data_IF_221219076634
#
_entry.id   IF_221219076634
#
_cell.length_a   1.000
_cell.length_b   1.000
_cell.length_c   1.000
_cell.angle_alpha   90.00
_cell.angle_beta   90.00
_cell.angle_gamma   90.00
#
_symmetry.space_group_name_H-M   'P 1'
#
loop_
_entity.id
_entity.type
_entity.pdbx_description
1 polymer ?
#
# COMPACT_ATOMS: atom_id res chain seq x y z
N UNK A 1 25.08 48.86 0.35
CA UNK A 1 24.25 48.29 -0.34
C UNK A 1 22.29 48.13 0.33
N UNK A 2 21.62 48.20 -0.17
CA UNK A 2 20.09 48.40 0.48
C UNK A 2 19.57 47.08 0.38
N UNK A 3 19.51 45.95 1.55
CA UNK A 3 18.90 44.96 1.19
C UNK A 3 17.31 45.01 1.53
N UNK A 4 16.81 45.26 0.39
CA UNK A 4 15.19 45.92 0.57
C UNK A 4 14.49 43.94 0.43
N UNK A 5 14.05 44.09 1.58
CA UNK A 5 12.95 43.05 1.69
C UNK A 5 11.52 43.01 0.96
N UNK A 6 11.50 42.95 -0.43
CA UNK A 6 9.86 43.39 -1.23
C UNK A 6 9.33 41.73 -0.50
N UNK A 7 8.00 42.41 0.49
CA UNK A 7 6.73 41.41 0.58
C UNK A 7 5.95 41.43 -0.55
N UNK A 8 5.95 40.59 -1.50
CA UNK A 8 4.91 40.82 -2.50
C UNK A 8 3.16 40.13 -2.41
N UNK A 9 2.75 41.17 -2.16
CA UNK A 9 1.15 40.98 -2.01
C UNK A 9 0.26 40.56 -3.01
N UNK A 10 0.34 39.78 -3.22
CA UNK A 10 -0.60 38.86 -4.67
C UNK A 10 -1.58 38.96 -3.87
N UNK A 11 -2.79 39.94 -4.53
CA UNK A 11 -4.01 40.10 -4.08
C UNK A 11 -4.75 39.85 -6.07
N UNK A 12 -5.43 39.14 -6.27
CA UNK A 12 -6.79 39.81 -7.81
C UNK A 12 -7.44 38.10 -7.45
N UNK A 13 -8.60 38.42 -7.97
CA UNK A 13 -10.12 37.32 -8.33
C UNK A 13 -9.50 35.81 -8.85
N UNK A 14 -7.72 35.88 -9.65
CA UNK A 14 -7.12 35.23 -10.55
C UNK A 14 -6.21 34.42 -9.02
N UNK A 15 -5.98 35.10 -8.42
CA UNK A 15 -4.73 34.50 -7.20
C UNK A 15 -5.74 33.67 -6.04
N UNK A 16 -6.54 34.11 -6.01
CA UNK A 16 -7.54 33.52 -4.89
C UNK A 16 -8.55 32.15 -5.81
N UNK A 17 -8.68 32.63 -6.97
CA UNK A 17 -8.98 31.35 -7.61
C UNK A 17 -8.42 30.10 -8.10
N UNK A 18 -6.52 30.00 -7.93
CA UNK A 18 -5.51 29.70 -7.51
C UNK A 18 -5.77 28.55 -6.86
N UNK A 19 -5.19 29.29 -5.80
CA UNK A 19 -5.96 28.94 -4.42
C UNK A 19 -6.93 27.87 -3.65
N UNK A 20 -7.89 28.59 -4.14
CA UNK A 20 -9.25 27.57 -4.37
C UNK A 20 -8.76 26.18 -4.94
N UNK A 21 -8.63 26.33 -5.98
CA UNK A 21 -8.23 25.40 -7.10
C UNK A 21 -7.39 23.99 -6.39
N UNK A 22 -6.05 24.65 -5.76
CA UNK A 22 -4.63 23.78 -5.27
C UNK A 22 -5.41 23.45 -3.62
N UNK A 23 -6.23 24.06 -2.81
CA UNK A 23 -7.12 23.82 -1.49
C UNK A 23 -8.03 22.70 -2.25
N UNK A 24 -8.98 22.72 -3.37
CA UNK A 24 -9.62 21.33 -3.61
C UNK A 24 -8.87 20.43 -4.23
N UNK A 25 -7.52 20.63 -4.88
CA UNK A 25 -6.60 19.13 -5.14
C UNK A 25 -5.79 18.86 -3.71
N UNK A 26 -5.77 19.49 -2.78
CA UNK A 26 -5.08 18.96 -1.31
C UNK A 26 -6.46 17.97 -0.43
N UNK A 27 -7.60 18.32 -0.84
CA UNK A 27 -8.84 17.29 -0.62
C UNK A 27 -9.16 15.78 -1.23
N UNK A 28 -8.13 15.95 -2.42
CA UNK A 28 -8.19 14.59 -2.87
C UNK A 28 -7.19 13.73 -3.01
N UNK A 29 -7.42 12.72 -2.13
CA UNK A 29 -7.04 11.40 -2.12
C UNK A 29 -6.60 10.36 -3.03
N UNK A 30 -5.24 10.11 -3.35
CA UNK A 30 -5.27 8.91 -4.13
C UNK A 30 -4.63 7.51 -3.22
N UNK A 31 -5.90 6.35 -3.30
CA UNK A 31 -5.91 5.02 -2.29
C UNK A 31 -5.22 4.08 -3.05
N UNK A 32 -4.84 3.20 -2.58
CA UNK A 32 -4.29 2.05 -3.47
C UNK A 32 -4.84 0.85 -2.61
N UNK A 33 -5.48 0.09 -3.19
CA UNK A 33 -6.42 -1.00 -2.49
C UNK A 33 -6.99 -2.50 -3.80
N UNK A 34 -7.63 -2.84 -2.33
CA UNK A 34 -8.63 -3.85 -3.70
C UNK A 34 -10.07 -2.84 -3.17
N UNK A 35 -10.63 -2.51 -3.53
CA UNK A 35 -11.93 -1.97 -3.58
C UNK A 35 -12.74 -3.30 -3.34
N UNK A 36 -13.65 -2.97 -1.82
CA UNK A 36 -14.32 -4.05 -1.75
C UNK A 36 -15.61 -4.27 -2.76
N UNK A 37 -16.15 -3.53 -3.94
CA UNK A 37 -16.96 -3.61 -4.86
C UNK A 37 -17.13 -4.49 -5.86
N UNK A 38 -15.35 -4.48 -5.80
CA UNK A 38 -15.10 -5.05 -7.37
C UNK A 38 -14.32 -6.30 -6.73
N UNK A 39 -14.29 -6.76 -5.48
CA UNK A 39 -13.72 -7.44 -4.80
C UNK A 39 -14.89 -9.37 -5.28
N UNK A 40 -16.03 -9.18 -5.35
CA UNK A 40 -16.66 -9.94 -6.32
C UNK A 40 -16.68 -11.13 -6.81
N UNK A 41 -16.20 -12.41 -6.36
CA UNK A 41 -16.20 -13.50 -6.87
C UNK A 41 -17.63 -13.85 -7.37
N UNK A 42 -17.69 -14.56 -8.71
CA UNK A 42 -18.67 -15.70 -9.53
C UNK A 42 -19.37 -16.32 -8.21
N UNK A 43 -20.24 -16.73 -7.15
CA UNK A 43 -20.02 -17.57 -6.19
C UNK A 43 -20.94 -17.32 -4.80
N UNK A 44 -21.56 -17.75 -4.33
CA UNK A 44 -22.30 -17.62 -3.21
C UNK A 44 -21.78 -16.51 -2.00
N UNK A 45 -22.37 -15.50 -1.50
CA UNK A 45 -22.00 -14.55 -1.21
C UNK A 45 -21.09 -14.43 0.29
N UNK A 46 -20.84 -16.03 0.74
CA UNK A 46 -20.73 -16.35 2.12
C UNK A 46 -19.25 -16.79 2.01
N UNK A 47 -18.38 -16.29 0.57
CA UNK A 47 -17.04 -16.85 0.06
C UNK A 47 -16.04 -15.30 0.55
N UNK A 48 -14.95 -15.83 1.33
CA UNK A 48 -14.46 -14.46 1.41
C UNK A 48 -13.77 -13.91 0.40
N UNK A 49 -13.96 -12.45 0.31
CA UNK A 49 -13.37 -11.51 -0.82
C UNK A 49 -12.10 -11.88 -0.58
N UNK A 50 -11.49 -11.20 -2.30
CA UNK A 50 -9.44 -10.81 -2.22
C UNK A 50 -9.39 -9.89 -1.40
N UNK A 51 -10.17 -8.82 -0.89
CA UNK A 51 -9.45 -7.60 -0.28
C UNK A 51 -9.70 -8.11 1.26
N UNK A 52 -10.96 -9.03 1.99
CA UNK A 52 -10.66 -9.65 2.93
C UNK A 52 -9.31 -10.77 2.78
N UNK A 53 -9.35 -11.27 2.29
CA UNK A 53 -7.95 -12.02 1.88
C UNK A 53 -6.25 -11.45 1.98
N UNK A 54 -6.36 -10.43 1.51
CA UNK A 54 -5.51 -9.55 1.72
C UNK A 54 -5.08 -9.14 2.82
N UNK A 55 -6.33 -8.63 3.71
CA UNK A 55 -6.35 -8.45 4.80
C UNK A 55 -5.92 -9.14 6.22
N UNK A 56 -6.57 -10.72 5.86
CA UNK A 56 -5.89 -11.78 6.85
C UNK A 56 -4.69 -12.14 6.43
N UNK A 57 -4.39 -11.75 4.96
CA UNK A 57 -2.46 -12.13 4.87
C UNK A 57 -1.85 -11.09 5.52
N UNK A 58 -2.20 -9.45 5.49
CA UNK A 58 -1.53 -8.42 5.89
C UNK A 58 -1.21 -8.52 7.53
N UNK A 59 -2.31 -9.14 7.99
CA UNK A 59 -2.52 -9.47 9.62
C UNK A 59 -1.72 -10.49 10.15
N UNK A 60 -1.98 -11.70 9.42
CA UNK A 60 -1.75 -13.22 9.94
C UNK A 60 -3.04 -13.28 10.31
N UNK A 61 -2.99 -14.57 10.75
CA UNK A 61 -4.33 -15.91 11.69
C UNK A 61 -3.94 -16.08 13.08
N UNK A 62 -2.88 -15.09 13.25
CA UNK A 62 -2.48 -15.98 14.96
C UNK A 62 -3.39 -15.23 15.92
N UNK A 63 -3.17 -16.13 17.28
CA UNK A 63 -3.86 -15.43 18.65
C UNK A 63 -3.58 -14.25 18.99
N UNK A 64 -4.07 -13.48 19.22
CA UNK A 64 -4.00 -12.25 19.88
C UNK A 64 -2.57 -11.90 20.57
N UNK A 65 -2.70 -13.28 21.44
CA UNK A 65 -1.13 -13.42 22.83
C UNK A 65 0.21 -13.40 21.96
N UNK A 66 0.25 -14.41 20.88
CA UNK A 66 1.26 -14.49 20.36
C UNK A 66 1.69 -13.69 19.42
N UNK A 67 0.63 -12.57 18.73
CA UNK A 67 0.94 -11.40 17.88
C UNK A 67 1.67 -10.20 19.03
N UNK A 68 1.15 -10.10 20.15
CA UNK A 68 1.79 -9.52 21.20
C UNK A 68 3.34 -9.61 21.48
N UNK A 69 3.19 -10.47 21.84
CA UNK A 69 4.81 -10.97 22.01
C UNK A 69 5.30 -10.79 21.17
N UNK A 70 5.21 -11.42 19.83
CA UNK A 70 6.20 -11.18 18.49
C UNK A 70 6.39 -9.54 18.27
N UNK A 71 5.53 -8.91 18.78
CA UNK A 71 5.57 -7.56 18.02
C UNK A 71 6.66 -6.98 18.54
N UNK A 72 7.08 -7.30 19.99
CA UNK A 72 8.30 -6.75 20.73
C UNK A 72 9.48 -7.11 19.33
N UNK A 73 9.67 -7.93 19.38
CA UNK A 73 10.90 -8.55 18.55
C UNK A 73 10.72 -8.09 16.80
N UNK A 74 9.37 -7.91 16.20
CA UNK A 74 9.23 -7.56 15.27
C UNK A 74 9.49 -5.67 15.19
N UNK A 75 9.45 -5.33 16.23
CA UNK A 75 9.65 -4.00 16.72
C UNK A 75 11.48 -3.72 16.93
N UNK A 76 11.86 -4.80 16.92
CA UNK A 76 13.03 -4.54 17.65
C UNK A 76 13.51 -5.08 15.84
N UNK A 77 13.30 -5.17 14.99
CA UNK A 77 13.46 -5.13 13.81
C UNK A 77 14.18 -6.80 13.39
N UNK A 78 13.45 -7.76 13.88
CA UNK A 78 13.28 -9.32 13.93
C UNK A 78 12.33 -9.30 12.51
N UNK A 79 13.22 -9.81 11.51
CA UNK A 79 12.20 -10.38 10.66
C UNK A 79 11.06 -11.27 10.93
N UNK A 80 9.80 -11.54 10.54
CA UNK A 80 8.76 -12.27 10.80
C UNK A 80 8.80 -13.83 11.30
N UNK A 81 9.69 -14.09 10.21
CA UNK A 81 10.13 -15.62 10.14
C UNK A 81 10.83 -16.11 11.65
N UNK A 82 12.04 -15.12 11.40
CA UNK A 82 13.02 -15.25 12.87
C UNK A 82 12.05 -15.39 14.20
N UNK A 83 11.34 -14.34 14.56
CA UNK A 83 10.52 -14.03 15.75
C UNK A 83 9.59 -14.96 15.70
N UNK A 84 9.05 -15.64 14.60
CA UNK A 84 8.16 -16.96 14.56
C UNK A 84 9.23 -18.22 15.05
N UNK A 85 10.58 -18.25 14.99
CA UNK A 85 11.38 -19.29 14.92
C UNK A 85 11.71 -19.29 16.39
N UNK A 86 11.91 -18.07 16.47
CA UNK A 86 12.26 -18.09 18.35
C UNK A 86 10.91 -18.31 19.66
N UNK A 87 9.99 -17.93 18.98
CA UNK A 87 8.63 -18.43 19.26
C UNK A 87 7.91 -19.93 19.60
N UNK A 88 8.49 -20.61 18.63
CA UNK A 88 7.96 -21.80 18.59
C UNK A 88 9.60 -23.00 19.54
N UNK A 89 10.66 -22.04 19.58
CA UNK A 89 12.15 -22.54 20.20
C UNK A 89 11.75 -22.33 22.01
N UNK A 90 10.83 -21.36 22.36
CA UNK A 90 10.52 -20.87 23.79
C UNK A 90 9.17 -21.03 23.76
N UNK A 91 8.11 -21.81 23.05
CA UNK A 91 6.79 -21.80 23.74
C UNK A 91 6.26 -23.40 22.81
N UNK A 92 6.92 -23.82 22.31
CA UNK A 92 6.34 -25.28 21.12
C UNK A 92 5.57 -24.52 19.70
N UNK A 93 5.19 -25.27 18.94
CA UNK A 93 4.81 -25.27 17.73
C UNK A 93 3.04 -24.75 18.13
N UNK A 94 2.36 -23.79 17.64
CA UNK A 94 0.98 -23.28 17.57
C UNK A 94 0.49 -24.14 16.72
N UNK A 95 -0.58 -24.24 16.53
CA UNK A 95 -1.72 -25.35 15.82
C UNK A 95 -1.26 -24.19 14.65
N UNK A 96 -1.06 -24.74 13.42
CA UNK A 96 -0.49 -23.96 12.56
C UNK A 96 -1.68 -22.69 12.43
N UNK A 97 -0.61 -21.72 12.02
CA UNK A 97 -1.01 -20.39 11.85
C UNK A 97 -0.24 -19.80 10.47
N UNK A 98 -1.07 -19.08 9.48
CA UNK A 98 -0.36 -18.67 8.04
C UNK A 98 0.39 -17.42 8.31
N UNK A 99 1.34 -16.97 8.18
CA UNK A 99 2.12 -15.98 9.32
C UNK A 99 1.55 -14.43 8.15
N UNK A 100 1.99 -13.37 8.58
CA UNK A 100 1.73 -11.93 8.07
C UNK A 100 2.66 -12.01 6.48
N UNK A 101 1.97 -11.32 5.65
CA UNK A 101 2.38 -11.02 4.11
C UNK A 101 1.86 -9.84 4.05
N UNK A 102 2.38 -8.75 4.16
CA UNK A 102 2.06 -6.72 4.19
C UNK A 102 2.65 -7.21 2.48
N UNK A 103 1.46 -6.42 2.40
CA UNK A 103 2.02 -6.01 0.18
C UNK A 103 1.73 -4.28 0.51
N UNK A 104 0.44 -4.00 0.76
CA UNK A 104 0.42 -2.32 0.45
C UNK A 104 1.41 -1.32 0.66
N UNK A 105 1.60 -1.52 2.51
CA UNK A 105 2.02 -0.19 3.37
C UNK A 105 3.77 -0.66 2.66
N UNK A 106 4.55 -1.56 3.13
CA UNK A 106 6.04 -1.71 2.71
C UNK A 106 5.65 -1.34 1.68
N UNK A 107 4.64 -1.72 0.16
CA UNK A 107 5.25 -1.03 -1.69
C UNK A 107 5.33 0.00 -1.52
N UNK A 108 4.38 0.97 -0.90
CA UNK A 108 3.91 2.31 -1.14
C UNK A 108 5.55 2.90 -0.26
N UNK A 109 5.85 2.28 0.75
CA UNK A 109 7.03 2.71 1.59
C UNK A 109 8.27 2.91 0.80
N UNK A 110 8.35 1.74 -0.28
CA UNK A 110 9.40 1.72 -0.74
C UNK A 110 9.82 2.54 -2.16
N UNK A 111 8.16 3.05 -2.24
CA UNK A 111 8.16 3.33 -3.87
C UNK A 111 8.38 4.85 -3.11
N UNK A 112 7.84 5.42 -1.82
CA UNK A 112 7.64 6.68 -1.57
C UNK A 112 7.86 7.77 -2.98
N UNK A 113 9.30 7.70 -3.00
CA UNK A 113 10.09 8.93 -3.76
C UNK A 113 9.04 8.77 -5.10
N UNK A 114 9.29 7.99 -5.87
CA UNK A 114 8.71 8.01 -7.08
C UNK A 114 7.01 8.38 -7.14
N UNK A 115 6.19 7.86 -6.37
CA UNK A 115 5.23 8.19 -5.93
C UNK A 115 4.92 9.70 -5.84
N UNK A 116 5.82 9.93 -4.73
CA UNK A 116 6.04 11.54 -4.51
C UNK A 116 6.44 12.42 -5.52
N UNK A 117 7.23 12.21 -6.96
CA UNK A 117 7.82 13.17 -7.45
C UNK A 117 6.56 13.40 -8.56
N UNK A 118 5.22 12.24 -8.94
CA UNK A 118 4.29 12.11 -9.61
C UNK A 118 3.27 13.82 -9.22
N UNK A 119 2.77 13.09 -7.51
CA UNK A 119 1.66 13.54 -6.38
C UNK A 119 2.84 15.49 -6.82
N UNK A 120 3.87 15.57 -6.54
CA UNK A 120 4.51 16.71 -6.67
C UNK A 120 4.33 18.27 -8.39
N UNK A 121 4.30 16.80 -9.05
CA UNK A 121 4.06 17.30 -10.81
C UNK A 121 2.33 17.58 -10.82
N UNK A 122 1.81 16.82 -10.14
CA UNK A 122 0.06 17.30 -9.66
C UNK A 122 -0.16 18.77 -9.61
N UNK A 123 0.75 18.77 -8.11
CA UNK A 123 0.51 19.99 -7.64
C UNK A 123 1.09 21.33 -7.95
N UNK A 124 2.05 21.13 -8.95
CA UNK A 124 3.05 22.26 -9.56
C UNK A 124 2.07 22.46 -10.73
N UNK A 125 0.82 21.78 -11.50
CA UNK A 125 0.38 21.64 -12.54
C UNK A 125 -0.90 22.71 -12.37
N UNK A 126 -1.30 21.79 -10.89
CA UNK A 126 -2.53 23.05 -10.57
C UNK A 126 -2.35 24.26 -9.91
N UNK A 127 -0.45 24.80 -9.41
CA UNK A 127 -0.40 25.74 -9.16
C UNK A 127 -0.18 27.14 -10.21
N UNK A 128 -0.42 26.22 -11.81
CA UNK A 128 -0.24 26.94 -12.76
C UNK A 128 -1.39 27.37 -13.64
N UNK A 129 -2.66 26.85 -12.59
CA UNK A 129 -4.14 26.70 -12.88
C UNK A 129 -4.27 25.76 -14.29
N UNK A 130 -3.46 24.40 -14.26
CA UNK A 130 -3.64 23.47 -15.21
C UNK A 130 -4.00 21.94 -14.16
N UNK A 131 -5.48 22.23 -14.27
CA UNK A 131 -5.97 21.29 -13.50
C UNK A 131 -5.96 20.07 -14.51
N UNK A 132 -6.45 20.22 -15.56
CA UNK A 132 -6.47 18.73 -16.37
C UNK A 132 -4.86 18.09 -16.38
N UNK A 133 -3.88 18.73 -16.03
CA UNK A 133 -2.54 18.61 -15.97
C UNK A 133 -1.84 17.96 -14.52
N UNK A 134 -2.98 18.60 -13.39
CA UNK A 134 -3.10 17.73 -11.99
C UNK A 134 -3.63 16.49 -12.09
N UNK A 135 -4.58 16.67 -12.39
CA UNK A 135 -5.96 15.37 -12.47
C UNK A 135 -4.62 14.13 -12.57
N UNK A 136 -4.12 14.51 -13.98
CA UNK A 136 -3.13 13.63 -15.08
C UNK A 136 -1.77 12.95 -13.76
N UNK A 137 -1.27 13.96 -13.54
CA UNK A 137 -0.01 13.51 -12.28
C UNK A 137 -0.65 13.28 -10.57
N UNK A 138 -2.32 13.15 -10.87
CA UNK A 138 -2.31 12.04 -9.50
C UNK A 138 -3.25 10.94 -9.92
N UNK A 139 -3.29 10.72 -11.52
CA UNK A 139 -3.75 9.35 -11.93
C UNK A 139 -2.47 8.41 -12.35
N UNK A 140 -1.29 9.22 -12.60
CA UNK A 140 -0.13 8.80 -12.41
C UNK A 140 0.55 8.63 -11.27
N UNK A 141 0.40 9.09 -9.96
CA UNK A 141 0.79 8.91 -9.08
C UNK A 141 0.05 7.22 -8.65
N UNK A 142 -1.28 7.18 -8.66
CA UNK A 142 -1.69 6.02 -8.40
C UNK A 142 -1.36 4.68 -9.37
N UNK A 143 -1.12 4.80 -10.47
CA UNK A 143 -0.88 3.71 -11.47
C UNK A 143 0.67 3.47 -10.68
N UNK A 144 1.79 4.21 -10.29
CA UNK A 144 3.00 3.83 -10.01
C UNK A 144 2.43 3.18 -8.80
N UNK A 145 2.08 3.71 -7.86
CA UNK A 145 1.13 3.11 -6.35
C UNK A 145 0.81 1.32 -6.97
N UNK A 146 -0.14 1.66 -7.39
CA UNK A 146 -0.87 0.06 -7.82
C UNK A 146 0.30 -0.47 -8.21
N UNK A 147 1.15 -0.29 -9.47
CA UNK A 147 2.38 -1.27 -9.98
C UNK A 147 3.36 -1.39 -9.24
N UNK A 148 3.76 -0.75 -7.88
CA UNK A 148 4.86 -1.22 -6.74
C UNK A 148 3.87 -2.07 -6.12
N UNK A 149 2.55 -1.92 -5.75
CA UNK A 149 2.02 -2.91 -4.67
C UNK A 149 1.46 -3.83 -5.17
N UNK A 150 1.55 -4.19 -6.93
CA UNK A 150 1.59 -5.31 -8.15
C UNK A 150 2.78 -6.17 -7.52
N UNK A 151 3.93 -5.31 -7.55
CA UNK A 151 5.54 -5.58 -8.09
C UNK A 151 6.06 -6.55 -6.89
N UNK A 152 5.59 -5.92 -5.54
CA UNK A 152 6.02 -6.24 -4.58
C UNK A 152 5.95 -8.19 -3.84
N UNK A 153 4.91 -8.62 -4.62
CA UNK A 153 4.71 -9.97 -4.61
C UNK A 153 5.92 -10.76 -4.79
N UNK A 154 6.48 -10.20 -5.71
CA UNK A 154 7.87 -10.78 -6.47
C UNK A 154 8.79 -10.16 -6.05
N UNK A 155 9.20 -8.95 -5.57
CA UNK A 155 9.87 -8.19 -5.01
C UNK A 155 10.73 -9.10 -3.40
N UNK A 156 12.00 -9.52 -3.99
CA UNK A 156 12.77 -9.90 -2.60
C UNK A 156 13.16 -8.86 -1.26
N UNK A 157 13.30 -7.56 -1.43
CA UNK A 157 12.67 -6.81 -0.18
C UNK A 157 11.71 -7.24 0.94
N UNK A 158 10.07 -7.38 0.45
CA UNK A 158 9.26 -8.21 1.02
C UNK A 158 9.92 -9.63 1.99
N UNK A 159 10.76 -10.19 1.61
CA UNK A 159 11.51 -10.90 3.07
C UNK A 159 10.24 -12.32 3.25
N UNK A 160 8.98 -11.93 2.62
CA UNK A 160 8.17 -13.53 2.91
C UNK A 160 8.88 -14.64 3.19
N UNK A 161 8.65 -15.53 4.58
CA UNK A 161 8.97 -16.76 4.54
C UNK A 161 8.29 -17.59 3.32
N UNK A 162 9.29 -18.67 2.70
CA UNK A 162 8.36 -19.57 1.75
C UNK A 162 7.48 -20.08 1.70
N UNK A 163 6.89 -20.94 1.02
CA UNK A 163 5.55 -21.63 1.31
C UNK A 163 5.72 -22.91 2.14
N UNK A 164 4.68 -23.67 2.88
CA UNK A 164 5.36 -24.90 3.49
C UNK A 164 5.83 -26.06 2.46
N UNK A 165 7.12 -27.06 2.89
CA UNK A 165 6.99 -27.96 2.13
C UNK A 165 6.42 -29.14 1.20
N UNK A 166 4.93 -29.00 2.25
CA UNK A 166 3.82 -29.70 1.42
C UNK A 166 3.51 -28.55 0.57
N UNK A 167 2.99 -27.51 0.49
CA UNK A 167 2.41 -26.50 0.10
C UNK A 167 3.50 -26.50 -1.41
N UNK A 168 4.98 -26.04 -1.43
CA UNK A 168 5.60 -26.35 -2.92
C UNK A 168 5.52 -27.78 -3.41
N UNK A 169 5.26 -28.88 -3.34
CA UNK A 169 4.86 -30.38 -3.68
C UNK A 169 3.85 -30.21 -4.13
N UNK A 170 2.55 -29.44 -4.02
CA UNK A 170 1.61 -29.16 -4.16
C UNK A 170 1.51 -28.35 -5.28
N UNK A 171 1.58 -27.27 -4.88
CA UNK A 171 1.78 -25.68 -5.66
C UNK A 171 3.04 -26.19 -6.76
N UNK A 172 3.89 -26.71 -6.66
CA UNK A 172 5.30 -26.31 -7.60
C UNK A 172 5.89 -25.11 -7.06
N UNK A 173 5.60 -24.06 -6.23
CA UNK A 173 6.42 -22.86 -6.08
C UNK A 173 6.64 -22.56 -4.40
N UNK A 174 7.53 -21.99 -4.30
CA UNK A 174 8.08 -21.57 -2.71
C UNK A 174 7.20 -20.34 -2.92
N UNK A 175 6.82 -19.62 -3.67
CA UNK A 175 6.57 -18.16 -3.88
C UNK A 175 5.30 -17.92 -3.64
N UNK A 176 4.98 -17.20 -1.96
CA UNK A 176 3.05 -17.27 -1.47
C UNK A 176 2.64 -15.73 -2.00
N UNK A 177 1.64 -16.73 -2.38
CA UNK A 177 0.22 -15.57 -2.81
C UNK A 177 0.59 -15.28 -4.38
N UNK A 178 1.33 -15.99 -5.10
CA UNK A 178 1.05 -15.85 -6.15
C UNK A 178 0.60 -17.06 -6.83
N UNK A 179 -0.07 -17.66 -6.84
CA UNK A 179 -0.77 -18.94 -7.97
C UNK A 179 -1.24 -18.26 -8.70
N UNK A 180 -2.82 -17.80 -9.35
CA UNK A 180 -3.23 -17.45 -10.54
C UNK A 180 -2.85 -15.79 -10.85
N UNK A 181 -2.08 -15.41 -9.93
CA UNK A 181 -1.81 -13.80 -10.07
C UNK A 181 -3.66 -12.97 -9.74
N UNK A 182 -4.18 -13.60 -9.18
CA UNK A 182 -5.74 -12.89 -9.32
C UNK A 182 -5.86 -11.80 -8.41
N UNK A 183 -4.78 -11.70 -6.86
CA UNK A 183 -4.96 -11.28 -5.93
C UNK A 183 -4.41 -9.83 -6.78
N UNK A 184 -3.16 -10.18 -7.08
CA UNK A 184 -2.15 -9.07 -7.85
C UNK A 184 -3.05 -8.62 -8.70
N UNK A 185 -3.63 -9.17 -9.38
CA UNK A 185 -4.34 -8.18 -10.38
C UNK A 185 -5.40 -7.48 -9.70
N UNK A 186 -6.19 -7.72 -9.04
CA UNK A 186 -7.19 -7.13 -7.97
C UNK A 186 -6.77 -5.85 -7.25
N UNK A 187 -5.81 -5.75 -7.40
CA UNK A 187 -5.02 -4.02 -6.53
C UNK A 187 -5.03 -3.03 -7.22
N UNK A 188 -5.90 -1.81 -7.18
CA UNK A 188 -6.38 -1.18 -7.92
C UNK A 188 -5.98 0.11 -7.18
N UNK A 189 -6.10 1.35 -7.32
CA UNK A 189 -6.01 2.50 -6.93
C UNK A 189 -7.60 3.18 -6.97
N UNK A 190 -7.90 4.29 -6.68
CA UNK A 190 -8.94 5.23 -6.43
C UNK A 190 -8.81 6.84 -5.80
N UNK A 191 -8.97 7.55 -7.33
CA UNK A 191 -9.05 8.85 -6.73
C UNK A 191 -10.06 9.37 -6.12
N UNK A 192 -10.47 10.01 -4.91
CA UNK A 192 -11.47 10.60 -4.30
C UNK A 192 -11.39 11.97 -3.66
N UNK A 193 -12.30 12.55 -2.98
CA UNK A 193 -12.53 13.82 -2.27
C UNK A 193 -12.31 12.99 -1.30
N UNK A 194 -11.99 13.78 -0.14
CA UNK A 194 -11.88 13.19 1.18
C UNK A 194 -13.06 14.36 1.76
N UNK A 195 -13.73 13.75 2.36
CA UNK A 195 -14.99 14.10 2.94
C UNK A 195 -14.35 15.01 4.22
#
# INVERSE_FOLDING_TARGET
MVTGTATVTKMGKGFTAMVSKVQALTKKEVLVGIPQDEAQRPGDGDMVNNAELLYLHTHGVRAPAMRAEMQKSINAGMKYSAAHSLYVQTHGSPAYAIPPRPVLEPAIRDSKAAIGKQVAGAYRAAMRGDMVGAERGLELAGMVAQNAARAWFENPKNKWPPNSQWTIKEKGSDSPLIDTGEMRKSITYVIRDMG
#
